data_IF_970893726491
#
_entry.id   IF_970893726491
#
_cell.length_a   1.000
_cell.length_b   1.000
_cell.length_c   1.000
_cell.angle_alpha   90.00
_cell.angle_beta   90.00
_cell.angle_gamma   90.00
#
_symmetry.space_group_name_H-M   'P 1'
#
loop_
_entity.id
_entity.type
_entity.pdbx_description
1 polymer ?
#
# COMPACT_ATOMS: atom_id res chain seq x y z
N UNK A 1 8.72 -8.69 35.51
CA UNK A 1 9.45 -8.70 34.77
C UNK A 1 9.32 -10.25 34.07
N UNK A 2 9.92 -11.76 35.12
CA UNK A 2 9.73 -12.62 34.78
C UNK A 2 8.31 -13.46 34.39
N UNK A 3 7.09 -12.71 34.62
CA UNK A 3 6.25 -13.89 34.27
C UNK A 3 5.48 -13.25 32.83
N UNK A 4 5.87 -11.82 32.26
CA UNK A 4 5.67 -11.43 31.04
C UNK A 4 6.56 -11.90 29.98
N UNK A 5 8.18 -12.00 30.67
CA UNK A 5 8.88 -12.89 29.46
C UNK A 5 8.61 -14.32 29.63
N UNK A 6 8.33 -14.80 30.74
CA UNK A 6 7.44 -16.51 30.30
C UNK A 6 6.52 -16.55 29.31
N UNK A 7 5.41 -15.85 29.55
CA UNK A 7 4.35 -15.83 28.93
C UNK A 7 4.70 -15.56 27.38
N UNK A 8 5.62 -14.65 27.14
CA UNK A 8 6.34 -14.69 25.87
C UNK A 8 6.71 -15.44 24.89
N UNK A 9 7.73 -16.00 25.82
CA UNK A 9 7.96 -17.63 25.54
C UNK A 9 7.30 -18.35 25.05
N UNK A 10 6.19 -18.83 26.06
CA UNK A 10 5.34 -20.18 25.77
C UNK A 10 4.71 -19.72 24.99
N UNK A 11 4.12 -17.95 24.33
CA UNK A 11 3.84 -17.93 23.07
C UNK A 11 4.56 -18.05 21.88
N UNK A 12 5.85 -17.84 21.84
CA UNK A 12 6.97 -18.56 20.56
C UNK A 12 6.32 -19.37 20.50
N UNK A 13 7.15 -20.92 21.63
CA UNK A 13 6.88 -21.79 21.52
C UNK A 13 5.76 -22.70 20.94
N UNK A 14 4.76 -22.08 21.35
CA UNK A 14 2.84 -22.60 20.99
C UNK A 14 3.08 -22.04 19.43
N UNK A 15 3.69 -20.93 18.77
CA UNK A 15 3.78 -20.80 17.30
C UNK A 15 5.00 -21.68 16.80
N UNK A 16 5.64 -22.63 17.03
CA UNK A 16 6.21 -23.37 16.65
C UNK A 16 6.06 -24.66 16.58
N UNK A 17 5.05 -25.64 16.88
CA UNK A 17 4.50 -26.39 17.53
C UNK A 17 3.24 -26.84 16.22
N UNK A 18 2.55 -25.84 16.00
CA UNK A 18 1.47 -26.11 14.64
C UNK A 18 2.44 -26.40 13.46
N UNK A 19 2.20 -27.46 12.86
CA UNK A 19 2.26 -28.32 11.93
C UNK A 19 2.26 -27.36 10.58
N UNK A 20 2.50 -26.21 10.32
CA UNK A 20 1.85 -25.15 9.21
C UNK A 20 3.06 -25.97 7.90
N UNK A 21 1.98 -26.02 7.49
CA UNK A 21 2.59 -26.44 5.80
C UNK A 21 2.07 -24.34 5.32
N UNK A 22 3.74 -24.63 5.18
CA UNK A 22 4.02 -23.04 4.39
C UNK A 22 3.76 -23.55 3.06
N UNK A 23 3.13 -22.49 2.42
CA UNK A 23 3.18 -22.71 0.95
C UNK A 23 3.74 -21.00 0.27
N UNK A 24 4.79 -20.84 -0.22
CA UNK A 24 5.22 -20.08 -0.70
C UNK A 24 4.49 -19.63 -2.20
N UNK A 25 4.69 -18.21 -2.34
CA UNK A 25 4.47 -17.81 -3.89
C UNK A 25 5.00 -16.22 -4.26
N UNK A 26 4.36 -15.93 -5.34
CA UNK A 26 5.28 -14.36 -5.56
C UNK A 26 3.85 -13.65 -6.44
N UNK A 27 3.62 -12.87 -6.44
CA UNK A 27 2.61 -11.66 -6.74
C UNK A 27 3.08 -10.66 -7.85
N UNK A 28 2.74 -10.32 -8.54
CA UNK A 28 2.73 -9.16 -9.34
C UNK A 28 1.24 -8.68 -9.57
N UNK A 29 1.39 -6.94 -10.20
CA UNK A 29 0.40 -6.15 -10.68
C UNK A 29 0.76 -4.97 -10.56
N UNK A 30 -0.27 -4.07 -11.00
CA UNK A 30 -0.50 -2.77 -11.22
C UNK A 30 -1.47 -1.84 -9.92
N UNK A 31 -0.86 -1.02 -9.32
CA UNK A 31 -1.73 -0.22 -8.34
C UNK A 31 -1.58 0.91 -8.51
N UNK A 32 -3.11 1.35 -8.29
CA UNK A 32 -3.53 2.71 -8.58
C UNK A 32 -3.81 3.61 -7.33
N UNK A 33 -2.74 4.54 -7.09
CA UNK A 33 -3.00 5.53 -5.83
C UNK A 33 -3.18 6.56 -5.83
N UNK A 34 -4.02 7.44 -4.90
CA UNK A 34 -3.76 8.99 -4.92
C UNK A 34 -3.52 9.69 -3.22
N UNK A 35 -3.73 10.75 -3.46
CA UNK A 35 -3.36 10.90 -1.72
C UNK A 35 -4.93 11.94 -1.54
N UNK A 36 -5.48 11.43 -0.38
CA UNK A 36 -6.33 12.53 0.62
C UNK A 36 -5.78 13.46 1.57
N UNK A 37 -5.74 14.48 1.47
CA UNK A 37 -5.53 15.51 2.14
C UNK A 37 -6.95 15.70 2.94
N UNK A 38 -6.47 16.40 4.33
CA UNK A 38 -7.73 16.35 5.57
C UNK A 38 -7.09 17.38 6.12
N UNK A 39 -7.54 18.72 6.20
CA UNK A 39 -7.51 20.05 6.77
C UNK A 39 -8.57 20.92 6.75
N UNK A 40 -8.73 21.68 8.15
CA UNK A 40 -9.72 22.76 7.88
C UNK A 40 -9.15 24.33 7.99
N UNK A 41 -8.30 23.90 7.67
CA UNK A 41 -7.35 25.99 7.37
C UNK A 41 -6.77 25.85 5.94
N UNK A 42 -7.76 26.12 4.82
CA UNK A 42 -7.47 26.92 3.80
C UNK A 42 -7.15 28.72 3.57
N UNK A 43 -5.69 29.09 4.38
CA UNK A 43 -5.44 30.67 3.95
C UNK A 43 -5.79 30.43 2.17
N UNK A 44 -6.22 31.37 2.03
CA UNK A 44 -6.22 31.97 0.38
C UNK A 44 -4.49 32.85 0.14
N UNK A 45 -3.99 32.28 -0.78
CA UNK A 45 -2.73 32.67 -1.35
C UNK A 45 -3.10 34.38 -2.32
N UNK A 46 -3.13 35.33 -1.59
CA UNK A 46 -3.09 36.66 -2.12
C UNK A 46 -4.77 36.36 -2.61
N UNK A 47 -5.58 36.34 -1.61
CA UNK A 47 -7.06 36.28 -2.38
C UNK A 47 -7.93 35.30 -2.87
N UNK A 48 -7.05 34.48 -4.04
CA UNK A 48 -7.71 33.45 -4.41
C UNK A 48 -7.68 32.24 -3.65
N UNK A 49 -8.95 31.66 -3.50
CA UNK A 49 -8.96 29.98 -3.00
C UNK A 49 -8.13 29.38 -3.71
N UNK A 50 -7.02 28.37 -3.57
CA UNK A 50 -6.56 27.62 -4.03
C UNK A 50 -6.82 26.32 -4.42
N UNK A 51 -7.53 25.83 -5.48
CA UNK A 51 -8.63 25.49 -5.49
C UNK A 51 -8.26 23.64 -5.48
N UNK A 52 -6.80 23.35 -5.84
CA UNK A 52 -6.43 21.44 -5.83
C UNK A 52 -6.44 20.96 -4.65
N UNK A 53 -6.13 21.93 -3.46
CA UNK A 53 -6.80 21.55 -1.92
C UNK A 53 -8.01 21.07 -1.21
N UNK A 54 -8.79 22.18 -2.51
CA UNK A 54 -10.41 21.98 -2.27
C UNK A 54 -11.16 21.13 -2.54
N UNK A 55 -10.50 20.17 -3.05
CA UNK A 55 -10.89 18.77 -3.74
C UNK A 55 -10.40 17.36 -2.96
N UNK A 56 -9.28 18.05 -2.18
CA UNK A 56 -8.50 16.99 -0.94
C UNK A 56 -8.29 15.68 -1.65
N UNK A 57 -8.00 15.57 -2.83
CA UNK A 57 -7.55 14.45 -3.57
C UNK A 57 -6.74 14.85 -5.01
N UNK A 58 -5.95 13.82 -4.77
CA UNK A 58 -4.75 14.22 -6.08
C UNK A 58 -5.35 13.12 -7.14
N UNK A 59 -5.07 12.94 -8.34
CA UNK A 59 -4.82 12.46 -9.41
C UNK A 59 -4.99 10.97 -9.41
N UNK A 60 -4.99 9.99 -9.76
CA UNK A 60 -5.09 8.32 -9.45
C UNK A 60 -3.30 8.27 -10.22
N UNK A 61 -2.61 8.04 -10.13
CA UNK A 61 -1.33 7.10 -10.56
C UNK A 61 -1.36 5.97 -10.41
N UNK A 62 -0.63 5.48 -11.79
CA UNK A 62 -0.33 3.91 -11.70
C UNK A 62 0.82 3.65 -11.02
N UNK A 63 1.16 2.69 -10.47
CA UNK A 63 2.44 2.38 -10.23
C UNK A 63 2.08 0.51 -10.36
N UNK A 64 3.56 0.10 -10.05
CA UNK A 64 4.07 -1.30 -10.16
C UNK A 64 3.96 -1.39 -8.64
N UNK A 65 3.68 -3.34 -8.38
CA UNK A 65 3.27 -4.38 -7.30
C UNK A 65 4.02 -5.04 -7.31
N UNK A 66 5.18 -5.77 -6.90
CA UNK A 66 5.84 -7.22 -7.00
C UNK A 66 6.44 -7.50 -5.98
N UNK A 67 6.33 -8.78 -5.69
CA UNK A 67 6.71 -9.87 -4.37
C UNK A 67 6.54 -10.84 -4.00
N UNK A 68 6.45 -11.25 -3.01
CA UNK A 68 6.12 -12.83 -2.47
C UNK A 68 6.01 -12.74 -1.14
N UNK A 69 5.29 -14.08 -0.89
CA UNK A 69 4.28 -14.83 0.00
C UNK A 69 4.28 -15.81 0.63
N UNK A 70 4.01 -15.99 2.04
CA UNK A 70 4.35 -17.20 2.56
C UNK A 70 2.64 -17.78 3.33
N UNK A 71 2.24 -18.67 2.56
CA UNK A 71 0.91 -18.83 3.05
C UNK A 71 1.00 -20.10 4.16
N UNK A 72 0.29 -19.53 5.65
CA UNK A 72 0.15 -20.61 6.63
C UNK A 72 -1.30 -20.80 7.09
N UNK A 73 -1.81 -22.24 6.54
CA UNK A 73 -2.96 -22.61 7.05
C UNK A 73 -3.06 -23.05 8.61
N UNK A 74 -3.86 -22.68 9.16
CA UNK A 74 -4.10 -23.11 10.80
C UNK A 74 -4.92 -23.51 10.91
N UNK A 75 -5.92 -23.48 9.98
CA UNK A 75 -7.57 -24.30 9.83
C UNK A 75 -7.43 -24.41 8.15
N UNK A 76 -8.99 -25.30 7.88
CA UNK A 76 -9.45 -25.69 6.58
C UNK A 76 -10.37 -24.02 5.93
N UNK A 77 -10.95 -22.93 7.29
CA UNK A 77 -11.13 -21.95 6.80
C UNK A 77 -10.36 -20.79 6.80
N UNK A 78 -8.89 -20.94 7.26
CA UNK A 78 -8.22 -19.75 8.02
C UNK A 78 -6.87 -19.94 7.45
N UNK A 79 -6.21 -18.51 7.31
CA UNK A 79 -4.89 -19.29 6.79
C UNK A 79 -4.09 -17.19 7.26
N UNK A 80 -2.85 -17.12 7.35
CA UNK A 80 -2.06 -16.36 7.80
C UNK A 80 -1.44 -15.97 6.81
N UNK A 81 -0.90 -14.61 6.15
CA UNK A 81 -0.30 -14.95 5.11
C UNK A 81 0.75 -13.42 5.53
N UNK A 82 1.93 -13.30 5.97
CA UNK A 82 2.72 -12.91 5.32
C UNK A 82 3.11 -12.30 4.08
N UNK A 83 3.89 -11.16 3.90
CA UNK A 83 3.92 -10.70 2.34
C UNK A 83 4.99 -9.93 2.25
N UNK A 84 5.78 -9.56 1.63
CA UNK A 84 6.57 -8.36 1.14
C UNK A 84 6.63 -8.20 -0.03
N UNK A 85 6.67 -6.59 -0.39
CA UNK A 85 6.56 -6.42 -1.96
C UNK A 85 7.30 -5.08 -1.77
N UNK A 86 7.77 -4.56 -3.51
CA UNK A 86 8.24 -3.42 -3.97
C UNK A 86 7.08 -2.65 -3.99
N UNK A 87 7.03 -1.49 -4.10
CA UNK A 87 5.20 -0.86 -4.23
C UNK A 87 5.68 0.42 -5.02
N UNK A 88 5.58 0.70 -5.57
CA UNK A 88 5.47 2.35 -6.63
C UNK A 88 4.31 2.83 -6.27
N UNK A 89 4.47 3.81 -5.59
CA UNK A 89 2.68 4.99 -5.45
C UNK A 89 3.32 6.54 -6.08
N UNK A 90 1.99 6.62 -6.71
CA UNK A 90 2.66 7.91 -7.09
C UNK A 90 1.13 9.02 -7.11
N UNK A 91 1.19 10.22 -7.10
CA UNK A 91 0.85 11.30 -7.02
C UNK A 91 0.60 12.47 -7.84
N UNK A 92 -0.39 12.65 -8.79
CA UNK A 92 -0.06 13.62 -9.38
C UNK A 92 -1.26 14.98 -9.56
N UNK A 93 -0.55 15.85 -9.21
CA UNK A 93 -1.23 17.36 -9.53
C UNK A 93 -1.60 18.29 -10.51
N UNK A 94 -2.72 17.90 -11.29
CA UNK A 94 -2.97 19.12 -12.56
C UNK A 94 -3.50 20.28 -12.00
N UNK A 95 -2.63 21.07 -12.49
CA UNK A 95 -2.63 21.93 -12.67
C UNK A 95 -3.00 23.63 -11.97
N UNK A 96 -1.74 24.07 -11.63
CA UNK A 96 -2.08 25.42 -10.77
C UNK A 96 -2.68 26.71 -11.52
N UNK A 97 -3.78 27.12 -10.87
CA UNK A 97 -4.30 28.15 -11.57
C UNK A 97 -3.60 29.53 -12.27
N UNK A 98 -2.29 29.46 -11.73
CA UNK A 98 -1.55 30.44 -12.39
C UNK A 98 -0.60 29.71 -13.36
N UNK A 99 0.20 28.96 -13.12
CA UNK A 99 0.93 27.99 -14.63
C UNK A 99 0.34 27.04 -14.73
N UNK A 100 0.31 26.85 -15.91
CA UNK A 100 0.21 25.42 -16.98
C UNK A 100 0.91 24.15 -16.37
N UNK A 101 1.22 23.94 -14.65
CA UNK A 101 2.09 23.24 -14.36
C UNK A 101 1.67 21.90 -13.59
N UNK A 102 1.72 20.88 -14.51
CA UNK A 102 1.62 19.09 -13.56
C UNK A 102 3.24 19.13 -12.62
N UNK A 103 2.17 18.63 -12.02
CA UNK A 103 3.57 18.43 -10.29
C UNK A 103 2.99 16.34 -10.74
N UNK A 104 3.99 16.05 -10.33
CA UNK A 104 4.16 14.57 -9.96
C UNK A 104 5.14 13.93 -8.75
N UNK A 105 4.73 13.07 -7.98
CA UNK A 105 5.43 12.49 -7.05
C UNK A 105 5.42 10.82 -7.19
N UNK A 106 6.51 10.48 -7.18
CA UNK A 106 6.85 9.21 -7.46
C UNK A 106 7.26 8.51 -6.09
N UNK A 107 6.70 7.64 -5.21
CA UNK A 107 7.31 7.23 -4.50
C UNK A 107 7.35 5.79 -4.27
N UNK A 108 8.69 5.03 -4.02
CA UNK A 108 8.79 3.67 -3.81
C UNK A 108 8.85 2.85 -2.56
N UNK A 109 8.13 1.90 -2.12
CA UNK A 109 8.10 1.21 -0.76
C UNK A 109 8.49 0.30 -0.74
N UNK A 110 9.12 -0.76 0.48
CA UNK A 110 8.95 -1.56 0.68
C UNK A 110 7.97 -2.03 1.52
N UNK A 111 6.90 -2.68 1.16
CA UNK A 111 5.68 -2.95 2.24
C UNK A 111 5.75 -4.25 2.50
N UNK A 112 5.24 -4.52 4.08
CA UNK A 112 5.15 -5.08 4.62
C UNK A 112 3.33 -5.60 4.84
N UNK A 113 2.56 -6.27 4.28
CA UNK A 113 1.91 -6.56 4.96
C UNK A 113 1.39 -8.44 5.21
N UNK A 114 0.38 -8.09 6.99
CA UNK A 114 0.12 -9.21 7.27
C UNK A 114 -1.44 -9.80 7.33
N UNK A 115 -1.73 -10.36 6.31
CA UNK A 115 -3.06 -10.86 6.24
C UNK A 115 -3.62 -12.03 6.86
N UNK A 116 -5.03 -11.69 7.05
CA UNK A 116 -5.52 -12.75 7.63
C UNK A 116 -6.01 -13.55 6.26
N UNK A 117 -6.58 -14.54 6.12
CA UNK A 117 -7.12 -15.28 4.58
C UNK A 117 -8.72 -16.07 5.17
N UNK A 118 -9.80 -15.42 4.55
CA UNK A 118 -10.73 -16.42 5.58
C UNK A 118 -11.40 -17.06 3.76
N UNK A 119 -11.38 -18.60 3.28
CA UNK A 119 -11.73 -19.36 2.60
C UNK A 119 -13.07 -19.34 2.55
N UNK A 120 -13.82 -19.08 1.71
CA UNK A 120 -15.19 -18.72 1.84
C UNK A 120 -15.71 -19.81 1.10
N UNK A 121 -16.58 -21.14 1.52
CA UNK A 121 -16.77 -22.42 1.17
C UNK A 121 -17.85 -22.57 -0.19
N UNK A 122 -17.57 -21.54 -1.00
CA UNK A 122 -18.05 -21.51 -2.41
C UNK A 122 -17.95 -22.60 -3.36
N UNK A 123 -18.21 -23.28 -3.56
CA UNK A 123 -18.43 -24.47 -4.46
C UNK A 123 -18.40 -24.04 -6.12
N UNK A 124 -17.81 -23.01 -6.52
CA UNK A 124 -17.57 -22.25 -8.19
C UNK A 124 -16.60 -22.75 -9.10
N UNK A 125 -15.75 -23.78 -8.25
CA UNK A 125 -14.95 -24.63 -9.22
C UNK A 125 -13.51 -23.57 -9.07
N UNK A 126 -13.72 -22.58 -7.80
CA UNK A 126 -12.47 -22.03 -7.68
C UNK A 126 -12.31 -21.67 -6.58
N UNK A 127 -11.39 -21.38 -5.69
CA UNK A 127 -11.28 -20.77 -4.11
C UNK A 127 -11.53 -19.04 -4.21
N UNK A 128 -12.74 -18.98 -3.17
CA UNK A 128 -12.44 -17.00 -2.92
C UNK A 128 -12.23 -17.21 -1.55
N UNK A 129 -11.38 -15.93 -1.44
CA UNK A 129 -10.63 -15.76 -0.21
C UNK A 129 -11.07 -14.38 -0.09
N UNK A 130 -11.11 -14.13 1.15
CA UNK A 130 -11.89 -12.11 1.83
C UNK A 130 -10.24 -12.67 2.42
N UNK A 131 -9.42 -11.27 2.26
CA UNK A 131 -8.37 -11.14 3.13
C UNK A 131 -8.04 -9.64 3.87
N UNK A 132 -7.71 -9.68 5.09
CA UNK A 132 -7.64 -8.42 5.96
C UNK A 132 -6.58 -8.54 6.85
N UNK A 133 -5.70 -7.20 6.45
CA UNK A 133 -5.07 -7.22 7.69
C UNK A 133 -4.03 -5.71 8.04
N UNK A 134 -3.58 -5.50 8.41
CA UNK A 134 -2.12 -4.46 8.57
C UNK A 134 -1.01 -4.47 7.63
N UNK A 135 -1.15 -3.25 7.32
CA UNK A 135 0.41 -3.67 6.50
C UNK A 135 1.54 -1.91 7.34
N UNK A 136 2.87 -2.41 6.54
CA UNK A 136 3.67 -1.12 7.49
C UNK A 136 4.82 -0.86 5.90
N UNK A 137 4.74 0.04 4.86
CA UNK A 137 5.84 0.52 4.05
C UNK A 137 7.25 1.47 4.96
N UNK A 138 8.38 0.95 4.47
CA UNK A 138 9.67 1.73 4.41
C UNK A 138 9.72 2.59 2.78
N UNK A 139 10.01 3.52 2.91
CA UNK A 139 10.61 4.38 1.84
C UNK A 139 11.16 4.26 1.21
N UNK A 140 12.08 3.57 0.51
CA UNK A 140 13.29 3.64 -0.38
C UNK A 140 13.38 4.23 -0.93
N UNK A 141 12.60 5.53 -2.12
CA UNK A 141 13.32 6.49 -2.28
C UNK A 141 11.94 7.61 -3.07
N UNK A 142 11.79 8.46 -3.11
CA UNK A 142 11.16 9.62 -3.51
C UNK A 142 11.48 10.72 -4.61
N UNK A 143 10.59 10.87 -5.71
CA UNK A 143 11.36 11.85 -6.75
C UNK A 143 9.67 12.76 -7.26
N UNK A 144 10.10 14.03 -7.01
CA UNK A 144 9.22 14.50 -8.01
C UNK A 144 9.80 14.81 -9.13
N UNK A 145 8.61 15.15 -10.02
CA UNK A 145 8.71 15.63 -11.79
C UNK A 145 7.60 16.99 -11.77
N UNK A 146 8.37 17.82 -11.58
CA UNK A 146 7.40 19.28 -11.88
C UNK A 146 7.55 19.75 -13.69
N UNK A 147 6.61 19.48 -14.26
CA UNK A 147 6.47 20.12 -15.87
C UNK A 147 5.76 21.22 -15.95
N UNK A 148 6.59 22.31 -16.52
CA UNK A 148 6.03 23.69 -16.84
C UNK A 148 6.25 24.31 -18.18
N UNK A 149 4.88 23.80 -18.87
CA UNK A 149 4.87 24.39 -20.54
C UNK A 149 6.16 23.51 -20.91
N UNK A 150 7.20 23.79 -21.40
CA UNK A 150 8.11 23.11 -22.01
C UNK A 150 9.78 22.71 -21.04
N UNK A 151 9.57 23.02 -19.77
CA UNK A 151 10.69 22.36 -19.05
C UNK A 151 10.10 21.35 -17.66
N UNK A 152 11.22 20.70 -17.57
CA UNK A 152 11.18 19.48 -16.90
C UNK A 152 11.95 19.57 -16.28
N UNK A 153 11.25 19.71 -14.66
CA UNK A 153 12.32 19.39 -13.38
C UNK A 153 12.68 18.64 -12.85
N UNK A 154 13.13 17.63 -12.34
CA UNK A 154 13.15 16.29 -11.57
C UNK A 154 13.99 16.89 -10.56
N UNK A 155 13.82 15.71 -8.85
CA UNK A 155 14.82 16.16 -8.10
C UNK A 155 13.95 15.13 -6.99
N UNK A 156 14.63 15.09 -6.18
CA UNK A 156 14.59 14.08 -4.66
C UNK A 156 13.16 14.79 -3.98
N UNK A 157 12.84 14.32 -3.59
CA UNK A 157 11.91 14.56 -1.99
C UNK A 157 12.14 14.17 -1.43
N UNK A 158 12.33 14.91 0.07
CA UNK A 158 12.99 14.69 1.25
C UNK A 158 11.92 14.87 2.73
N UNK A 159 10.71 15.77 2.05
CA UNK A 159 9.77 16.18 2.61
C UNK A 159 8.67 14.95 2.75
N UNK A 160 8.95 13.44 2.54
CA UNK A 160 8.31 12.78 2.57
C UNK A 160 8.26 11.61 3.63
N UNK A 161 7.53 11.02 4.99
CA UNK A 161 7.90 10.63 5.58
C UNK A 161 8.65 8.84 5.44
N UNK A 162 9.38 8.24 5.96
CA UNK A 162 10.17 7.20 5.35
C UNK A 162 9.29 6.10 6.05
N UNK A 163 8.02 6.22 6.40
CA UNK A 163 6.90 5.10 7.19
C UNK A 163 5.82 5.72 6.78
N UNK A 164 5.25 4.59 6.22
CA UNK A 164 3.66 4.27 6.27
C UNK A 164 3.05 2.96 6.91
N UNK A 165 1.60 3.67 7.35
CA UNK A 165 1.22 2.17 7.65
C UNK A 165 -0.08 2.56 7.53
N UNK A 166 -0.87 1.03 8.01
CA UNK A 166 -2.29 0.97 7.53
C UNK A 166 -3.17 -0.03 7.39
N UNK A 167 -4.52 -0.42 6.84
CA UNK A 167 -5.01 -1.50 6.32
C UNK A 167 -5.40 -1.95 5.18
N UNK A 168 -5.00 -3.26 4.33
CA UNK A 168 -5.46 -4.32 3.50
C UNK A 168 -6.92 -4.74 3.82
N UNK A 169 -7.66 -4.48 2.84
CA UNK A 169 -8.74 -5.14 2.62
C UNK A 169 -8.84 -6.01 0.78
N UNK A 170 -8.72 -7.45 0.82
CA UNK A 170 -8.73 -7.80 -0.71
C UNK A 170 -9.69 -9.43 -0.65
N UNK A 171 -9.88 -9.24 -1.91
CA UNK A 171 -10.81 -10.44 -2.48
C UNK A 171 -9.33 -10.92 -3.83
N UNK A 172 -9.37 -12.51 -3.17
CA UNK A 172 -8.56 -13.06 -4.15
C UNK A 172 -9.50 -14.73 -4.10
N UNK A 173 -8.77 -14.94 -5.78
CA UNK A 173 -9.60 -15.98 -6.45
C UNK A 173 -8.41 -17.12 -6.88
N UNK A 174 -8.22 -18.41 -6.46
CA UNK A 174 -7.38 -19.21 -6.70
C UNK A 174 -8.01 -20.24 -7.92
N UNK A 175 -7.12 -20.46 -9.00
CA UNK A 175 -7.35 -21.75 -9.90
C UNK A 175 -6.66 -22.76 -10.01
N UNK A 176 -6.79 -23.94 -9.54
CA UNK A 176 -5.54 -25.21 -9.89
C UNK A 176 -4.93 -24.94 -11.53
N UNK A 177 -3.75 -24.57 -11.01
CA UNK A 177 -2.36 -24.77 -12.24
C UNK A 177 -1.27 -25.25 -12.01
N UNK A 178 -1.15 -26.79 -12.79
CA UNK A 178 -0.23 -26.94 -12.66
C UNK A 178 -0.26 -28.16 -11.16
N UNK A 179 0.77 -28.20 -10.43
CA UNK A 179 1.11 -28.19 -9.06
C UNK A 179 1.14 -27.27 -8.01
N UNK A 180 0.13 -26.06 -8.38
CA UNK A 180 -0.08 -25.04 -7.40
C UNK A 180 -1.34 -24.05 -7.75
N UNK A 181 -1.41 -22.62 -7.78
CA UNK A 181 -2.58 -21.95 -8.13
C UNK A 181 -2.24 -20.88 -8.80
N UNK A 182 -3.21 -20.49 -9.53
CA UNK A 182 -2.73 -19.39 -10.28
C UNK A 182 -4.02 -18.12 -9.43
N UNK A 183 -3.57 -17.39 -9.28
CA UNK A 183 -3.86 -16.42 -8.13
C UNK A 183 -4.55 -15.27 -9.04
N UNK A 184 -5.99 -14.37 -8.54
CA UNK A 184 -6.25 -13.08 -8.72
C UNK A 184 -6.40 -12.18 -7.61
N UNK A 185 -5.66 -11.46 -7.30
CA UNK A 185 -5.82 -10.46 -6.25
C UNK A 185 -6.16 -8.48 -6.49
N UNK A 186 -7.63 -8.90 -5.65
CA UNK A 186 -8.00 -7.63 -5.47
C UNK A 186 -7.85 -6.70 -4.26
N UNK A 187 -7.09 -5.47 -3.98
CA UNK A 187 -7.26 -4.83 -2.95
C UNK A 187 -7.65 -3.44 -2.72
N UNK A 188 -7.98 -3.09 -1.91
CA UNK A 188 -8.12 -1.77 -1.56
C UNK A 188 -7.03 -1.35 -0.03
N UNK A 189 -6.42 -0.08 -0.57
CA UNK A 189 -5.07 0.23 0.63
C UNK A 189 -5.61 1.47 1.36
N UNK A 190 -5.74 1.33 2.52
CA UNK A 190 -5.80 2.37 3.46
C UNK A 190 -4.37 3.09 4.17
N UNK A 191 -4.23 3.50 4.06
CA UNK A 191 -3.12 4.72 5.03
C UNK A 191 -3.37 5.70 5.54
N UNK A 192 -2.67 5.31 6.83
CA UNK A 192 -2.95 6.23 8.71
C UNK A 192 -2.28 7.06 8.47
N UNK A 193 -0.65 6.81 8.60
CA UNK A 193 0.19 8.11 8.51
C UNK A 193 0.22 8.73 7.76
N UNK A 194 0.49 10.09 7.92
CA UNK A 194 0.92 11.58 7.17
C UNK A 194 1.92 10.88 6.19
N UNK A 195 2.02 11.03 4.83
CA UNK A 195 2.87 11.05 3.92
C UNK A 195 3.41 12.01 4.06
N UNK A 196 3.42 13.36 4.18
CA UNK A 196 4.11 14.21 4.47
C UNK A 196 4.55 14.93 5.45
N UNK A 197 6.45 14.67 5.88
CA UNK A 197 6.52 14.98 7.08
C UNK A 197 6.47 16.37 7.40
N UNK A 198 6.46 17.77 6.58
CA UNK A 198 6.68 18.69 6.61
C UNK A 198 5.94 19.97 5.20
N UNK A 199 5.80 20.65 5.69
CA UNK A 199 5.13 21.14 4.36
C UNK A 199 6.46 21.63 3.39
N UNK A 200 6.08 20.62 2.33
CA UNK A 200 7.08 20.21 1.56
C UNK A 200 7.92 21.78 0.98
N UNK A 201 9.06 21.52 0.61
CA UNK A 201 9.77 22.95 -0.22
C UNK A 201 8.75 22.91 -1.76
N UNK A 202 8.08 22.42 -2.02
CA UNK A 202 7.03 22.94 -3.17
C UNK A 202 5.55 23.79 -1.94
N UNK A 203 5.13 23.35 -1.03
CA UNK A 203 4.62 23.61 -0.32
C UNK A 203 4.49 24.78 0.80
N UNK A 204 6.08 25.77 0.80
CA UNK A 204 6.00 26.74 1.57
C UNK A 204 5.15 27.79 0.94
N UNK A 205 4.82 27.79 -0.45
CA UNK A 205 3.74 28.87 -0.63
C UNK A 205 2.25 28.44 0.13
N UNK A 206 2.41 27.73 0.84
CA UNK A 206 0.86 27.30 1.23
C UNK A 206 1.00 26.75 2.60
N UNK A 207 0.30 27.42 3.63
CA UNK A 207 0.04 27.19 5.02
C UNK A 207 -0.24 25.53 5.40
N UNK A 208 0.20 24.84 6.21
CA UNK A 208 0.35 23.28 6.57
C UNK A 208 -1.01 22.76 5.99
N UNK A 209 -0.74 22.00 4.84
CA UNK A 209 -1.68 21.19 4.14
C UNK A 209 -2.79 19.95 4.93
N UNK A 210 -2.23 20.00 6.46
CA UNK A 210 -2.98 19.09 7.18
C UNK A 210 -2.37 17.82 6.93
N UNK A 211 -3.28 16.99 7.60
CA UNK A 211 -2.75 15.33 7.08
C UNK A 211 -2.93 15.14 5.69
N UNK A 212 -2.33 14.18 5.29
CA UNK A 212 -2.18 13.81 3.90
C UNK A 212 -2.01 12.14 3.83
N UNK A 213 -3.12 11.41 3.83
CA UNK A 213 -3.15 9.66 3.77
C UNK A 213 -3.20 9.43 2.42
N UNK A 214 -2.62 8.36 2.42
CA UNK A 214 -2.41 7.27 0.97
C UNK A 214 -3.76 6.21 1.03
N UNK A 215 -4.75 6.65 -0.36
CA UNK A 215 -5.10 5.62 -0.69
C UNK A 215 -5.33 4.95 -1.93
N UNK A 216 -5.49 3.35 -1.83
CA UNK A 216 -5.03 2.65 -3.49
C UNK A 216 -5.89 1.57 -3.68
N UNK A 217 -6.17 0.86 -5.01
CA UNK A 217 -6.85 0.05 -5.39
C UNK A 217 -5.31 -0.72 -6.21
N UNK A 218 -5.14 -1.99 -6.01
CA UNK A 218 -4.47 -2.77 -6.22
C UNK A 218 -5.10 -4.25 -6.84
N UNK A 219 -4.16 -4.61 -8.31
CA UNK A 219 -4.90 -5.95 -8.97
C UNK A 219 -3.38 -6.60 -9.17
N UNK A 220 -3.96 -7.71 -9.01
CA UNK A 220 -1.88 -8.27 -8.71
C UNK A 220 -3.15 -10.21 -9.52
N UNK A 221 -1.91 -10.57 -9.77
CA UNK A 221 -1.94 -11.89 -10.22
C UNK A 221 -0.16 -12.20 -10.37
N UNK A 222 -0.71 -13.97 -9.69
CA UNK A 222 0.43 -14.55 -9.13
C UNK A 222 0.14 -16.19 -9.03
N UNK A 223 1.37 -16.87 -8.06
CA UNK A 223 0.93 -18.03 -8.41
C UNK A 223 2.10 -18.95 -7.24
N UNK A 224 1.29 -19.23 -6.27
CA UNK A 224 1.24 -19.99 -4.96
C UNK A 224 2.18 -21.53 -5.69
N UNK A 225 2.98 -21.64 -5.24
CA UNK A 225 3.78 -23.26 -5.29
C UNK A 225 3.14 -24.54 -4.16
N UNK A 226 2.75 -25.71 -4.26
CA UNK A 226 2.66 -26.44 -3.88
C UNK A 226 3.93 -27.44 -3.57
N UNK A 227 4.62 -26.80 -2.51
CA UNK A 227 5.43 -28.13 -1.88
C UNK A 227 5.05 -28.63 -1.38
N UNK A 228 4.78 -30.13 -1.72
CA UNK A 228 4.72 -31.13 -1.12
C UNK A 228 5.64 -31.33 -0.31
N UNK A 229 5.66 -31.39 1.44
CA UNK A 229 6.62 -32.02 2.37
C UNK A 229 5.88 -33.31 2.76
#
# INVERSE_FOLDING_TARGET
MLKATLKFLVLITFLFTIPLTAQPGIKGGLAVSALQASGEDYTPFLGYEVSWLQYGKSNPVFGLQLGAFYTFNFSDDFSLQPELYFVQRGYQFDQTPLYDANYSLHINYLELPLLIEYHLPLNWGFNTIITAGPFTSLRLSSNKRIRIVKEEIEGDVTSVNNFNYGIVLGLVTEFAAGEGELIFDLRINWGFANVLSQPADFISLFDDPGTVKSRGITLMTGYRFNIGW
#
